data_IF_026312457630
#
_entry.id   IF_026312457630
#
_cell.length_a   1.000
_cell.length_b   1.000
_cell.length_c   1.000
_cell.angle_alpha   90.00
_cell.angle_beta   90.00
_cell.angle_gamma   90.00
#
_symmetry.space_group_name_H-M   'P 1'
#
loop_
_entity.id
_entity.type
_entity.pdbx_description
1 polymer ?
#
# COMPACT_ATOMS: atom_id res chain seq x y z
N UNK A 1 -25.84 -3.91 0.34
CA UNK A 1 -25.45 -3.34 1.87
C UNK A 1 -25.54 -4.10 3.36
N UNK A 2 -24.87 -4.36 4.25
CA UNK A 2 -24.85 -5.24 5.06
C UNK A 2 -25.89 -4.28 6.04
N UNK A 3 -26.59 -4.77 6.75
CA UNK A 3 -27.61 -3.65 7.90
C UNK A 3 -26.87 -4.50 9.44
N UNK A 4 -27.33 -3.04 9.99
CA UNK A 4 -27.05 -3.34 11.26
C UNK A 4 -27.52 -4.70 12.21
N UNK A 5 -28.61 -5.53 11.91
CA UNK A 5 -28.95 -6.66 12.30
C UNK A 5 -28.19 -7.88 11.53
N UNK A 6 -27.52 -8.20 10.99
CA UNK A 6 -26.72 -9.22 10.14
C UNK A 6 -25.15 -8.65 11.38
N UNK A 7 -24.69 -7.73 11.32
CA UNK A 7 -23.50 -7.73 12.19
C UNK A 7 -23.56 -7.75 13.60
N UNK A 8 -25.51 -7.77 14.10
CA UNK A 8 -25.31 -7.84 15.62
C UNK A 8 -25.25 -9.50 15.89
N UNK A 9 -26.61 -10.08 14.37
CA UNK A 9 -27.13 -11.37 14.36
C UNK A 9 -24.83 -12.36 13.85
N UNK A 10 -23.79 -11.47 13.59
CA UNK A 10 -22.57 -12.40 13.77
C UNK A 10 -21.82 -12.16 14.72
N UNK A 11 -22.15 -11.19 15.77
CA UNK A 11 -21.66 -11.04 16.81
C UNK A 11 -22.27 -11.98 17.96
N UNK A 12 -23.17 -12.22 18.09
CA UNK A 12 -24.17 -13.09 19.05
C UNK A 12 -23.34 -14.38 18.72
N UNK A 13 -23.16 -15.04 17.65
CA UNK A 13 -22.31 -16.52 17.63
C UNK A 13 -20.85 -16.50 17.82
N UNK A 14 -20.64 -15.23 17.70
CA UNK A 14 -19.12 -15.19 18.40
C UNK A 14 -19.31 -16.13 19.83
N UNK A 15 -18.38 -16.47 19.99
CA UNK A 15 -17.54 -16.97 21.69
C UNK A 15 -17.22 -15.84 22.48
N UNK A 16 -17.83 -15.90 23.58
CA UNK A 16 -17.43 -15.29 24.21
C UNK A 16 -15.65 -14.45 24.76
N UNK A 17 -15.57 -13.10 24.70
CA UNK A 17 -14.04 -12.49 24.89
C UNK A 17 -13.82 -12.15 23.05
N UNK A 18 -14.53 -12.52 21.82
CA UNK A 18 -14.01 -12.59 20.61
C UNK A 18 -15.09 -11.44 20.17
N UNK A 19 -14.99 -10.93 19.34
CA UNK A 19 -15.69 -9.20 18.43
C UNK A 19 -15.40 -9.65 16.91
N UNK A 20 -15.98 -8.87 16.10
CA UNK A 20 -16.48 -9.22 14.72
C UNK A 20 -15.37 -7.84 14.70
N UNK A 21 -14.75 -8.33 13.24
CA UNK A 21 -13.75 -7.33 13.04
C UNK A 21 -13.97 -7.29 11.59
N UNK A 22 -14.91 -6.10 10.98
CA UNK A 22 -15.20 -5.93 9.67
C UNK A 22 -13.62 -5.72 8.88
N UNK A 23 -13.52 -6.34 8.05
CA UNK A 23 -12.66 -5.69 6.70
C UNK A 23 -13.48 -4.73 5.76
N UNK A 24 -13.08 -3.39 5.89
CA UNK A 24 -13.90 -2.82 4.24
C UNK A 24 -12.54 -3.14 3.11
N UNK A 25 -13.21 -3.15 2.34
CA UNK A 25 -12.52 -3.45 0.92
C UNK A 25 -13.00 -1.71 0.47
N UNK A 26 -12.36 -1.27 -0.25
CA UNK A 26 -12.80 0.22 -0.98
C UNK A 26 -11.92 -0.09 -2.51
N UNK A 27 -12.55 0.08 -3.51
CA UNK A 27 -11.67 0.53 -4.83
C UNK A 27 -12.48 1.73 -5.15
N UNK A 28 -11.13 2.68 -6.00
CA UNK A 28 -11.82 4.03 -6.44
C UNK A 28 -10.92 4.02 -8.00
N UNK A 29 -11.13 4.61 -8.84
CA UNK A 29 -10.92 5.01 -10.20
C UNK A 29 -9.59 5.54 -10.18
N UNK A 30 -8.46 5.62 -10.45
CA UNK A 30 -7.21 6.41 -10.39
C UNK A 30 -6.87 6.14 -11.72
N UNK A 31 -6.57 7.62 -12.07
CA UNK A 31 -6.56 8.11 -13.80
C UNK A 31 -4.77 7.79 -13.46
N UNK A 32 -3.87 7.15 -13.91
CA UNK A 32 -2.60 6.98 -14.34
C UNK A 32 -1.65 7.72 -14.70
N UNK A 33 -2.36 8.18 -16.10
CA UNK A 33 -1.81 9.89 -17.05
C UNK A 33 -2.60 11.18 -17.26
N UNK A 34 -2.44 12.08 -16.67
CA UNK A 34 -2.73 13.16 -17.25
C UNK A 34 -2.33 13.69 -18.72
N UNK A 35 -1.19 13.11 -19.10
CA UNK A 35 -0.78 13.97 -20.78
C UNK A 35 -0.41 12.76 -21.84
N UNK A 36 -0.82 11.37 -21.34
CA UNK A 36 -0.18 10.27 -22.33
C UNK A 36 -1.09 9.02 -22.43
N UNK A 37 -2.17 9.05 -23.01
CA UNK A 37 -2.78 7.48 -22.63
C UNK A 37 -3.99 7.65 -21.62
N UNK A 38 -5.27 7.08 -21.86
CA UNK A 38 -6.71 7.33 -20.98
C UNK A 38 -6.46 5.55 -20.45
N UNK A 39 -5.51 5.74 -19.46
CA UNK A 39 -5.40 4.39 -18.70
C UNK A 39 -5.70 4.73 -16.94
N UNK A 40 -6.47 3.78 -16.34
CA UNK A 40 -7.01 3.62 -15.00
C UNK A 40 -6.29 2.71 -14.44
N UNK A 41 -6.41 2.81 -13.29
CA UNK A 41 -6.35 1.45 -12.15
C UNK A 41 -7.25 2.11 -10.99
N UNK A 42 -7.58 0.25 -10.72
CA UNK A 42 -8.58 0.11 -9.37
C UNK A 42 -7.54 -0.12 -8.58
N UNK A 43 -6.93 0.60 -7.64
CA UNK A 43 -6.10 0.39 -6.20
C UNK A 43 -7.22 -0.43 -5.08
N UNK A 44 -6.94 -1.28 -4.69
CA UNK A 44 -7.56 -1.52 -3.70
C UNK A 44 -7.47 -1.31 -2.30
N UNK A 45 -8.03 -0.30 -1.15
CA UNK A 45 -7.97 0.05 -0.15
C UNK A 45 -8.42 -1.12 0.85
N UNK A 46 -7.57 -1.64 2.02
CA UNK A 46 -8.08 -2.73 2.52
C UNK A 46 -8.00 -1.64 4.34
N UNK A 47 -9.16 -1.40 4.78
CA UNK A 47 -9.66 -1.41 6.31
C UNK A 47 -10.09 -2.69 7.61
N UNK A 48 -10.36 -2.03 8.72
CA UNK A 48 -10.77 -2.29 9.44
C UNK A 48 -11.69 -1.41 9.89
N UNK A 49 -12.89 -1.95 10.23
CA UNK A 49 -14.01 -1.78 10.85
C UNK A 49 -14.13 -0.96 11.97
N UNK A 50 -13.26 -1.61 13.06
CA UNK A 50 -13.26 -1.15 14.27
C UNK A 50 -12.61 -0.12 14.43
N UNK A 51 -11.30 0.42 13.83
CA UNK A 51 -11.10 1.85 14.05
C UNK A 51 -11.86 2.65 13.61
N UNK A 52 -12.21 3.56 15.28
CA UNK A 52 -12.91 4.75 15.17
C UNK A 52 -13.43 5.76 14.12
N UNK A 53 -14.26 6.17 13.47
CA UNK A 53 -14.39 6.82 12.48
C UNK A 53 -13.00 8.02 12.40
N UNK A 54 -13.37 8.74 13.82
CA UNK A 54 -12.08 9.96 13.91
C UNK A 54 -11.29 9.74 13.69
N UNK A 55 -10.16 8.54 14.10
CA UNK A 55 -8.83 8.09 14.09
C UNK A 55 -8.59 7.68 12.54
N UNK A 56 -9.71 6.96 12.08
CA UNK A 56 -9.87 6.96 10.23
C UNK A 56 -9.73 8.60 9.18
N UNK A 57 -10.26 9.69 10.03
CA UNK A 57 -10.55 10.80 9.15
C UNK A 57 -9.08 11.55 9.93
N UNK A 58 -8.35 11.22 10.44
CA UNK A 58 -7.35 12.06 11.04
C UNK A 58 -6.23 11.66 10.47
N UNK A 59 -5.25 11.84 9.62
CA UNK A 59 -4.27 11.55 8.78
C UNK A 59 -2.98 11.62 9.91
N UNK A 60 -2.76 12.74 10.64
CA UNK A 60 -1.77 12.59 11.77
C UNK A 60 -1.96 11.79 12.75
N UNK A 61 -3.13 10.84 12.89
CA UNK A 61 -3.37 9.61 14.08
C UNK A 61 -2.14 8.42 13.10
N UNK A 62 -2.08 9.00 11.90
CA UNK A 62 -1.34 7.42 11.25
C UNK A 62 -1.70 5.97 11.34
N UNK A 63 -2.84 5.59 11.91
CA UNK A 63 -3.81 4.69 12.36
C UNK A 63 -3.54 3.86 10.67
N UNK A 64 -4.22 4.61 9.80
CA UNK A 64 -4.63 3.85 8.67
C UNK A 64 -3.38 3.75 7.73
N UNK A 65 -2.39 4.55 8.09
CA UNK A 65 -0.24 3.80 7.79
C UNK A 65 0.12 3.12 8.40
N UNK A 66 -0.03 2.36 9.63
CA UNK A 66 0.22 1.30 10.26
C UNK A 66 -0.51 0.38 9.37
N UNK A 67 -1.70 0.41 9.65
CA UNK A 67 -2.62 -1.11 8.91
C UNK A 67 -1.76 -1.07 7.43
N UNK A 68 -1.64 -0.19 6.80
CA UNK A 68 -1.22 -0.46 5.40
C UNK A 68 0.01 -1.08 5.31
N UNK A 69 1.13 -0.76 6.26
CA UNK A 69 2.54 -0.94 6.06
C UNK A 69 2.50 -2.47 6.86
N UNK A 70 1.87 -2.71 7.80
CA UNK A 70 1.58 -4.12 8.44
C UNK A 70 1.06 -4.81 7.50
N UNK A 71 -0.46 -4.49 6.60
CA UNK A 71 -0.58 -5.90 5.52
C UNK A 71 0.21 -5.18 4.29
N UNK A 72 1.06 -4.55 3.95
CA UNK A 72 1.83 -4.58 3.29
C UNK A 72 3.22 -5.24 3.49
N UNK A 73 3.72 -5.49 4.51
CA UNK A 73 4.68 -6.19 4.94
C UNK A 73 4.25 -7.73 4.98
N UNK A 74 3.28 -7.93 5.58
CA UNK A 74 2.65 -9.64 5.38
C UNK A 74 2.33 -9.75 4.06
N UNK A 75 1.83 -9.20 3.36
CA UNK A 75 1.65 -9.39 1.97
C UNK A 75 2.56 -9.62 1.10
N UNK A 76 3.89 -8.98 1.39
CA UNK A 76 5.40 -9.23 0.59
C UNK A 76 6.01 -10.19 1.46
N UNK A 77 6.35 -10.85 2.35
CA UNK A 77 6.73 -11.36 3.03
C UNK A 77 7.42 -12.85 2.33
N UNK A 78 6.82 -13.72 1.52
CA UNK A 78 7.30 -14.30 0.84
C UNK A 78 7.79 -13.98 -0.18
N UNK A 79 7.37 -12.68 -0.87
CA UNK A 79 8.10 -12.02 -2.32
C UNK A 79 9.91 -11.98 -1.34
N UNK A 80 9.72 -11.24 -0.58
CA UNK A 80 10.72 -10.69 -0.09
C UNK A 80 11.62 -12.14 0.46
N UNK A 81 11.32 -13.32 1.01
CA UNK A 81 11.92 -14.49 1.34
C UNK A 81 12.71 -15.14 0.01
N UNK A 82 12.12 -15.05 -1.14
CA UNK A 82 11.76 -15.60 -2.31
C UNK A 82 12.73 -14.72 -2.85
N UNK A 83 13.19 -13.55 -2.84
CA UNK A 83 13.86 -12.19 -2.81
C UNK A 83 15.54 -12.70 -2.49
N UNK A 84 15.23 -13.00 -1.68
CA UNK A 84 16.89 -12.96 -0.51
C UNK A 84 17.87 -13.86 -0.97
N UNK A 85 18.79 -13.15 -1.19
CA UNK A 85 20.03 -14.24 -2.29
C UNK A 85 20.67 -15.29 -0.85
N UNK A 86 20.73 -15.00 0.70
CA UNK A 86 20.77 -15.98 0.97
C UNK A 86 19.63 -17.44 1.42
N UNK A 87 18.18 -17.08 0.97
CA UNK A 87 17.36 -17.93 0.88
C UNK A 87 17.68 -18.94 -0.21
N UNK A 88 18.43 -18.85 -1.51
CA UNK A 88 18.81 -19.67 -3.08
C UNK A 88 17.65 -19.60 -3.13
N UNK A 89 16.97 -18.79 -3.65
CA UNK A 89 16.19 -18.43 -4.90
C UNK A 89 14.70 -19.34 -5.01
N UNK A 90 13.85 -19.16 -6.45
CA UNK A 90 12.81 -19.61 -6.64
C UNK A 90 13.08 -20.43 -8.09
N UNK A 91 12.77 -21.40 -8.07
CA UNK A 91 13.07 -22.42 -9.73
C UNK A 91 11.70 -21.86 -10.19
N UNK A 92 11.83 -21.08 -11.22
CA UNK A 92 11.01 -20.95 -11.96
C UNK A 92 11.14 -21.17 -13.78
N UNK A 93 10.00 -21.19 -14.22
CA UNK A 93 10.22 -22.14 -15.58
C UNK A 93 10.16 -20.40 -16.69
N UNK A 94 10.76 -20.66 -17.08
CA UNK A 94 10.70 -18.72 -18.14
C UNK A 94 9.94 -19.16 -19.47
N UNK A 95 9.69 -17.76 -20.08
CA UNK A 95 8.75 -17.72 -21.07
C UNK A 95 9.67 -18.47 -22.54
N UNK A 96 10.51 -18.89 -22.74
CA UNK A 96 11.28 -19.88 -23.39
C UNK A 96 11.74 -21.33 -22.87
N UNK A 97 10.69 -21.76 -22.32
CA UNK A 97 10.17 -23.09 -21.22
C UNK A 97 11.51 -23.68 -20.62
N UNK A 98 12.75 -22.56 -20.09
CA UNK A 98 14.06 -23.30 -19.72
C UNK A 98 14.31 -22.90 -17.82
N UNK A 99 13.77 -23.47 -16.97
CA UNK A 99 14.02 -23.66 -15.97
C UNK A 99 15.24 -22.80 -14.89
N UNK A 100 14.64 -21.81 -14.53
CA UNK A 100 16.13 -21.14 -13.70
C UNK A 100 15.55 -20.48 -12.70
N UNK A 101 16.92 -20.21 -11.70
CA UNK A 101 16.71 -19.76 -10.64
C UNK A 101 16.53 -18.31 -10.54
N UNK A 102 15.22 -17.45 -9.93
CA UNK A 102 14.82 -16.61 -9.77
C UNK A 102 14.75 -15.93 -8.79
N UNK A 103 15.20 -14.66 -8.19
CA UNK A 103 15.35 -13.81 -6.89
C UNK A 103 14.15 -12.59 -7.20
N UNK A 104 12.71 -12.71 -6.62
CA UNK A 104 12.01 -11.65 -7.38
C UNK A 104 11.94 -11.32 -6.51
N UNK A 105 12.00 -9.49 -7.11
CA UNK A 105 12.47 -8.18 -6.48
C UNK A 105 11.08 -7.17 -6.75
N UNK A 106 10.58 -6.78 -5.59
CA UNK A 106 9.63 -5.72 -5.87
C UNK A 106 10.34 -4.33 -6.18
N UNK A 107 10.09 -4.41 -7.47
CA UNK A 107 10.69 -3.63 -8.19
C UNK A 107 10.00 -2.03 -8.30
N UNK A 108 8.82 -1.71 -8.76
CA UNK A 108 8.22 -0.65 -8.89
C UNK A 108 6.59 -0.73 -7.96
N UNK A 109 6.55 0.49 -7.23
CA UNK A 109 5.00 0.30 -6.73
C UNK A 109 4.46 1.47 -7.16
N UNK A 110 3.29 1.68 -8.11
CA UNK A 110 2.92 2.71 -9.42
C UNK A 110 1.78 3.33 -8.16
N UNK A 111 1.79 4.48 -7.84
CA UNK A 111 0.64 5.19 -7.52
C UNK A 111 0.70 6.75 -7.88
N UNK A 112 -0.56 7.25 -7.55
CA UNK A 112 -0.68 8.49 -7.71
C UNK A 112 -0.64 9.40 -6.23
N UNK A 113 -0.59 10.84 -6.10
CA UNK A 113 -0.02 11.42 -5.86
C UNK A 113 0.13 11.02 -4.14
N UNK A 114 -1.55 11.35 -3.36
CA UNK A 114 -1.95 10.54 -2.00
C UNK A 114 -1.35 9.39 -1.86
N UNK A 115 -0.71 8.43 -2.73
CA UNK A 115 -0.93 7.04 -2.16
C UNK A 115 0.46 6.77 -2.43
N UNK A 116 1.27 7.71 -3.23
CA UNK A 116 2.82 8.18 -3.05
C UNK A 116 3.52 8.56 -1.83
N UNK A 117 2.67 9.19 -0.85
CA UNK A 117 2.41 9.70 0.26
C UNK A 117 2.31 8.88 1.46
N UNK A 118 1.23 7.84 1.30
CA UNK A 118 1.09 7.29 1.77
C UNK A 118 2.14 5.47 2.14
N UNK A 119 2.56 5.63 0.98
CA UNK A 119 3.40 4.50 0.70
C UNK A 119 5.12 5.05 1.36
N UNK A 120 5.51 5.76 0.94
CA UNK A 120 6.45 6.76 1.38
C UNK A 120 6.93 7.35 2.93
N UNK A 121 5.21 7.20 3.67
CA UNK A 121 5.03 8.12 4.85
C UNK A 121 5.26 9.63 4.81
N UNK A 122 5.18 10.20 3.74
CA UNK A 122 5.41 11.42 3.30
C UNK A 122 4.04 12.13 3.77
N UNK A 123 4.35 13.61 4.22
CA UNK A 123 3.10 14.55 4.44
C UNK A 123 2.47 14.70 3.23
N UNK A 124 1.24 14.80 3.06
CA UNK A 124 0.78 15.45 1.76
C UNK A 124 0.72 16.62 1.51
N UNK A 125 1.31 17.46 0.12
CA UNK A 125 2.29 18.45 0.29
C UNK A 125 3.33 18.15 -0.06
N UNK A 126 4.16 17.65 0.48
CA UNK A 126 5.67 17.14 0.18
C UNK A 126 6.17 16.29 -1.12
N UNK A 127 6.84 16.54 -1.68
CA UNK A 127 7.21 15.56 -2.64
C UNK A 127 8.29 14.36 -1.80
N UNK A 128 7.35 13.42 -2.67
CA UNK A 128 7.43 11.54 -1.44
C UNK A 128 9.32 11.20 -1.83
N UNK A 129 9.91 11.80 -3.06
CA UNK A 129 11.26 11.26 -3.23
C UNK A 129 12.34 12.48 -2.62
N UNK A 130 12.00 13.80 -2.99
CA UNK A 130 12.89 14.82 -1.95
C UNK A 130 12.53 15.31 -1.10
N UNK A 131 13.56 16.55 -0.72
CA UNK A 131 12.86 17.49 0.67
C UNK A 131 12.22 18.55 -0.08
N UNK A 132 11.57 18.68 -1.19
CA UNK A 132 11.55 19.69 -1.35
C UNK A 132 9.75 20.02 -0.83
N UNK A 133 9.34 21.46 -0.31
CA UNK A 133 8.05 22.23 -0.24
C UNK A 133 6.87 21.93 -0.75
N UNK A 134 5.27 22.44 -0.67
CA UNK A 134 5.00 22.17 -1.10
C UNK A 134 4.72 23.04 -2.45
N UNK A 135 5.29 24.53 -2.22
CA UNK A 135 5.41 25.69 -3.45
C UNK A 135 6.20 25.52 -4.50
N UNK A 136 7.05 24.40 -4.47
CA UNK A 136 8.70 23.98 -5.13
C UNK A 136 7.66 22.57 -6.22
N UNK A 137 6.34 21.58 -5.81
CA UNK A 137 6.06 20.93 -6.72
C UNK A 137 5.77 21.33 -8.02
N UNK A 138 6.40 21.26 -8.89
CA UNK A 138 6.08 21.45 -9.98
C UNK A 138 7.74 21.90 -11.04
N UNK A 139 8.48 22.26 -10.05
CA UNK A 139 10.08 22.76 -10.88
C UNK A 139 10.71 21.74 -11.52
N UNK A 140 11.46 21.81 -12.33
CA UNK A 140 11.96 20.65 -13.26
C UNK A 140 12.67 19.82 -12.80
N UNK A 141 13.59 19.85 -11.81
CA UNK A 141 14.47 19.73 -10.99
C UNK A 141 14.34 18.82 -10.11
N UNK A 142 14.81 17.83 -9.37
CA UNK A 142 14.61 16.91 -8.14
C UNK A 142 15.09 18.02 -6.83
N UNK A 143 14.97 18.35 -5.80
CA UNK A 143 15.92 18.62 -4.85
C UNK A 143 16.24 17.33 -4.00
N UNK A 144 16.44 18.24 -2.40
CA UNK A 144 17.98 17.01 -2.13
C UNK A 144 17.21 15.61 -1.73
N UNK A 145 17.74 14.08 -1.43
CA UNK A 145 16.91 12.98 -1.68
C UNK A 145 16.35 12.94 -0.38
N UNK A 146 15.01 12.51 -0.22
CA UNK A 146 14.81 12.22 1.26
C UNK A 146 15.32 11.09 1.87
N UNK A 147 16.07 9.99 1.10
CA UNK A 147 16.78 8.44 1.53
C UNK A 147 18.10 8.93 1.35
N UNK A 148 19.07 8.28 2.21
CA UNK A 148 20.24 8.63 2.59
C UNK A 148 20.78 7.24 1.93
N UNK A 149 20.41 6.77 0.74
CA UNK A 149 20.50 5.68 -0.28
C UNK A 149 22.12 6.54 -1.05
N UNK A 150 23.03 6.84 -0.43
CA UNK A 150 24.34 7.22 -1.47
C UNK A 150 24.95 6.37 -2.69
N UNK A 151 25.05 6.54 -3.32
CA UNK A 151 25.65 6.38 -4.64
C UNK A 151 25.99 4.59 -5.01
#
# INVERSE_FOLDING_TARGET
MWTTGFWNAVQHAIPVGGTVCPVIIASDKTNLTRFSGNKSAYPVYLTIGNLPKALRRKPSARACYEIFHCSMAHVLEPLKSAGNPKTGGIEMVGGDGNVRKVYPLLCTYVADYPEQCLVTCTKYGTCPKCQRKANDLGLASAGDSRTCYGP
#
